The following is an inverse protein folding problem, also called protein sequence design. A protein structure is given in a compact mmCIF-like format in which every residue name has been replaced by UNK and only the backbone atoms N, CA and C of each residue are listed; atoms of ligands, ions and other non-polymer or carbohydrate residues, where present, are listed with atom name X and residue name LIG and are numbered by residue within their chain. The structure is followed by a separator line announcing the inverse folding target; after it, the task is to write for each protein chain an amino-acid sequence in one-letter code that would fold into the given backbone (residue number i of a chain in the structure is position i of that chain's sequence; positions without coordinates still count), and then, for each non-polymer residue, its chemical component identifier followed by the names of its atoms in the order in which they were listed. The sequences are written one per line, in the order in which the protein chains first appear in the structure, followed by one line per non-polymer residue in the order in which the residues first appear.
data_IF_685648329317
#
_entry.id   IF_685648329317
#
_cell.length_a   1.000
_cell.length_b   1.000
_cell.length_c   1.000
_cell.angle_alpha   90.00
_cell.angle_beta   90.00
_cell.angle_gamma   90.00
#
_symmetry.space_group_name_H-M   'P 1'
#
loop_
_entity.id
_entity.type
_entity.pdbx_description
1 polymer ?
#
# COMPACT_ATOMS: atom_id res chain seq x y z
N UNK A 1 -15.61 10.41 33.84
CA UNK A 1 -14.59 9.59 33.24
C UNK A 1 -15.36 8.87 31.91
N UNK A 2 -14.50 10.05 31.03
CA UNK A 2 -14.61 9.79 29.35
C UNK A 2 -14.10 8.17 29.31
N UNK A 3 -14.49 7.23 28.64
CA UNK A 3 -13.99 6.12 28.49
C UNK A 3 -13.05 6.58 26.78
N UNK A 4 -11.97 5.99 26.81
CA UNK A 4 -11.31 6.25 25.58
C UNK A 4 -11.71 5.41 24.72
N UNK A 5 -11.67 5.95 23.47
CA UNK A 5 -12.03 5.26 22.59
C UNK A 5 -10.86 4.46 21.87
N UNK A 6 -10.72 3.39 21.72
CA UNK A 6 -9.59 1.85 21.82
C UNK A 6 -9.15 3.18 20.37
N UNK A 7 -7.74 2.73 20.03
CA UNK A 7 -7.65 3.11 18.63
C UNK A 7 -8.04 2.33 17.45
N UNK A 8 -8.44 2.79 16.31
CA UNK A 8 -8.73 1.74 15.18
C UNK A 8 -7.92 1.02 14.72
N UNK A 9 -8.18 -0.29 14.56
CA UNK A 9 -7.44 -1.27 14.25
C UNK A 9 -7.50 -1.30 12.40
N UNK A 10 -6.08 -1.13 12.46
CA UNK A 10 -6.21 -1.13 10.92
C UNK A 10 -4.45 -1.26 10.57
N UNK A 11 -4.36 -2.01 9.79
CA UNK A 11 -3.18 -2.56 9.24
C UNK A 11 -2.13 -1.27 8.60
N UNK A 12 -0.45 -1.16 9.41
CA UNK A 12 0.18 -0.27 9.14
C UNK A 12 0.93 -0.75 7.78
N UNK A 13 1.05 -1.54 7.70
CA UNK A 13 1.79 -2.60 6.70
C UNK A 13 1.14 -3.38 5.96
N UNK A 14 1.88 -4.03 4.58
CA UNK A 14 1.31 -5.17 3.84
C UNK A 14 2.06 -6.16 4.79
N UNK A 15 2.81 -6.28 5.50
CA UNK A 15 3.51 -7.14 6.30
C UNK A 15 2.28 -7.22 7.46
N UNK A 16 2.00 -6.38 7.96
CA UNK A 16 1.09 -6.93 9.04
C UNK A 16 -0.19 -7.23 8.99
N UNK A 17 -0.50 -7.36 7.55
CA UNK A 17 -1.75 -7.79 6.83
C UNK A 17 -1.06 -9.45 6.07
N UNK A 18 -0.23 -9.08 5.76
CA UNK A 18 1.17 -10.82 5.68
C UNK A 18 0.58 -11.80 6.91
N UNK A 19 0.94 -11.55 7.56
CA UNK A 19 1.35 -11.65 9.00
C UNK A 19 0.02 -12.24 9.70
N UNK A 20 -1.46 -11.69 9.69
CA UNK A 20 -2.67 -11.50 9.96
C UNK A 20 -3.26 -12.71 8.87
N UNK A 21 -3.08 -13.12 7.72
CA UNK A 21 -3.58 -13.62 6.52
C UNK A 21 -3.01 -14.91 6.24
N UNK A 22 -1.98 -15.02 6.57
CA UNK A 22 -1.11 -16.32 6.43
C UNK A 22 -2.10 -17.31 6.97
N UNK A 23 -2.46 -17.09 8.41
CA UNK A 23 -2.98 -18.46 8.88
C UNK A 23 -4.75 -18.21 8.78
N UNK A 24 -5.11 -17.63 8.35
CA UNK A 24 -6.63 -17.35 8.03
C UNK A 24 -7.21 -17.13 6.55
N UNK A 25 -6.36 -17.37 5.45
CA UNK A 25 -6.52 -17.53 4.21
C UNK A 25 -8.19 -18.34 4.05
N UNK A 26 -8.57 -19.17 4.98
CA UNK A 26 -10.36 -19.35 4.83
C UNK A 26 -11.23 -18.68 4.81
N UNK A 27 -11.08 -16.78 5.51
CA UNK A 27 -11.69 -15.93 4.60
C UNK A 27 -12.15 -15.71 3.38
N UNK A 28 -11.21 -16.52 2.65
CA UNK A 28 -11.51 -16.62 1.36
C UNK A 28 -12.18 -17.16 0.57
N UNK A 29 -13.05 -18.30 1.40
CA UNK A 29 -14.20 -19.23 1.05
C UNK A 29 -13.08 -20.35 0.15
N UNK A 30 -11.78 -20.74 0.49
CA UNK A 30 -11.51 -21.43 -0.30
C UNK A 30 -10.87 -22.26 0.69
N UNK A 31 -10.54 -24.05 0.77
CA UNK A 31 -9.28 -24.35 1.82
C UNK A 31 -8.34 -24.38 1.49
N UNK A 32 -7.47 -23.35 2.10
CA UNK A 32 -6.14 -23.33 1.31
C UNK A 32 -5.43 -23.90 2.21
N UNK A 33 -4.02 -24.60 1.61
CA UNK A 33 -2.65 -24.64 2.59
C UNK A 33 -1.80 -23.52 2.05
N UNK A 34 -1.20 -22.85 3.15
CA UNK A 34 -0.20 -21.44 2.92
C UNK A 34 1.05 -22.69 2.71
N UNK A 35 1.92 -22.53 1.58
CA UNK A 35 3.13 -23.60 1.41
C UNK A 35 4.14 -22.35 1.15
N UNK A 36 3.98 -20.79 0.86
CA UNK A 36 5.44 -20.23 0.86
C UNK A 36 4.72 -18.81 1.29
N UNK A 37 5.85 -18.11 1.65
CA UNK A 37 5.42 -16.64 2.25
C UNK A 37 6.83 -16.27 1.41
N UNK A 38 6.67 -14.85 0.91
CA UNK A 38 7.61 -13.75 0.50
C UNK A 38 8.53 -14.09 -0.71
N UNK A 39 7.97 -15.09 -1.12
CA UNK A 39 8.60 -15.81 -2.06
C UNK A 39 9.40 -14.93 -3.46
N UNK A 40 10.59 -15.01 -3.58
CA UNK A 40 11.40 -14.10 -4.65
C UNK A 40 11.21 -14.97 -5.92
N UNK A 41 10.89 -13.97 -6.62
CA UNK A 41 10.36 -14.22 -8.22
C UNK A 41 11.22 -13.43 -9.13
N UNK A 42 11.62 -13.44 -9.42
CA UNK A 42 12.98 -12.36 -10.31
C UNK A 42 13.19 -11.15 -9.68
N UNK A 43 12.71 -10.14 -10.01
CA UNK A 43 12.86 -9.03 -8.90
C UNK A 43 11.59 -8.37 -8.08
N UNK A 44 10.46 -9.29 -8.09
CA UNK A 44 9.32 -9.62 -7.29
C UNK A 44 9.34 -9.95 -6.24
N UNK A 45 8.26 -10.20 -5.57
CA UNK A 45 8.05 -10.80 -4.38
C UNK A 45 6.66 -11.29 -3.74
N UNK A 46 5.67 -12.79 -4.23
CA UNK A 46 4.97 -13.47 -3.87
C UNK A 46 4.72 -13.00 -1.89
N UNK A 47 3.61 -12.55 -1.64
CA UNK A 47 3.42 -12.29 -0.25
C UNK A 47 2.71 -13.61 -0.03
N UNK A 48 2.23 -14.45 -0.46
CA UNK A 48 1.71 -15.76 -0.21
C UNK A 48 1.50 -16.31 -1.20
N UNK A 49 1.74 -17.89 -1.14
CA UNK A 49 1.89 -19.27 -1.93
C UNK A 49 0.97 -19.92 -1.20
N UNK A 50 -0.02 -20.62 -1.94
CA UNK A 50 -1.05 -21.51 -1.43
C UNK A 50 -1.11 -22.61 -1.74
N UNK A 51 -1.85 -23.54 -2.05
CA UNK A 51 -2.50 -24.62 -2.54
C UNK A 51 -3.83 -25.22 -2.31
N UNK A 52 -4.75 -25.47 -2.91
CA UNK A 52 -5.52 -26.05 -2.66
C UNK A 52 -5.71 -28.25 -2.66
N UNK A 53 -6.99 -28.81 -2.52
CA UNK A 53 -7.22 -29.86 -2.18
C UNK A 53 -6.94 -30.75 -3.30
N UNK A 54 -6.97 -29.94 -4.21
CA UNK A 54 -6.99 -30.88 -5.81
C UNK A 54 -5.48 -30.45 -6.57
N UNK A 55 -4.95 -29.54 -5.74
CA UNK A 55 -3.37 -29.17 -6.54
C UNK A 55 -3.37 -28.28 -7.15
N UNK A 56 -4.47 -27.18 -6.98
CA UNK A 56 -4.09 -25.75 -7.83
C UNK A 56 -3.44 -24.43 -6.78
N UNK A 57 -2.32 -23.97 -7.49
CA UNK A 57 -2.20 -23.07 -7.04
C UNK A 57 -2.54 -22.22 -6.92
N UNK A 58 -2.60 -20.89 -5.58
CA UNK A 58 -2.97 -19.69 -5.33
C UNK A 58 -1.87 -18.92 -5.19
N UNK A 59 -1.71 -17.88 -5.84
CA UNK A 59 -0.66 -16.83 -6.01
C UNK A 59 -1.65 -15.82 -5.35
N UNK A 60 -1.14 -15.32 -3.81
CA UNK A 60 -1.96 -14.35 -3.28
C UNK A 60 -0.89 -12.83 -3.26
N UNK A 61 -1.40 -11.92 -3.56
CA UNK A 61 -1.10 -10.67 -3.48
C UNK A 61 -1.60 -9.67 -2.73
N UNK A 62 -1.28 -9.15 -1.46
CA UNK A 62 -1.88 -8.09 -0.71
C UNK A 62 -1.31 -6.99 -0.70
N UNK A 63 -2.19 -5.59 -0.71
CA UNK A 63 -2.36 -4.65 -1.11
C UNK A 63 -2.86 -3.83 0.18
N UNK A 64 -2.13 -2.50 0.63
CA UNK A 64 -2.92 -1.75 1.43
C UNK A 64 -3.48 -0.67 0.36
N UNK A 65 -2.91 -0.55 -0.80
CA UNK A 65 -3.59 0.32 -1.94
C UNK A 65 -3.82 -0.46 -3.48
N UNK A 66 -4.37 -0.87 -3.51
CA UNK A 66 -3.96 -1.60 -5.02
C UNK A 66 -3.67 -0.84 -6.42
N UNK A 67 -2.66 -0.43 -6.34
CA UNK A 67 -2.50 0.41 -7.68
C UNK A 67 -2.19 -0.55 -9.04
N UNK A 68 -2.08 0.36 -9.94
CA UNK A 68 -2.03 -0.39 -11.58
C UNK A 68 -0.74 -1.00 -11.84
N UNK A 69 0.14 -1.41 -10.46
CA UNK A 69 1.29 -1.89 -10.61
C UNK A 69 0.87 -3.68 -10.34
N UNK A 70 0.09 -3.70 -9.18
CA UNK A 70 -0.43 -5.07 -9.15
C UNK A 70 -0.81 -6.05 -9.94
N UNK A 71 -1.15 -5.51 -10.97
CA UNK A 71 -1.61 -6.47 -12.27
C UNK A 71 -0.26 -7.21 -13.04
N UNK A 72 0.97 -5.62 -13.08
CA UNK A 72 2.05 -6.53 -13.85
C UNK A 72 2.76 -7.73 -12.54
N UNK A 73 2.53 -7.39 -11.52
CA UNK A 73 3.04 -8.16 -10.92
C UNK A 73 2.51 -9.32 -10.32
N UNK A 74 0.81 -9.47 -10.65
CA UNK A 74 0.40 -11.07 -10.90
C UNK A 74 1.14 -11.94 -11.75
N UNK A 75 0.40 -11.00 -12.70
CA UNK A 75 0.90 -11.64 -14.30
C UNK A 75 2.05 -12.04 -14.38
N UNK A 76 3.22 -11.40 -13.83
CA UNK A 76 4.47 -12.05 -13.52
C UNK A 76 4.55 -13.30 -12.87
N UNK A 77 3.80 -13.69 -11.75
CA UNK A 77 3.98 -14.48 -11.10
C UNK A 77 3.20 -15.84 -11.77
N UNK A 78 1.99 -14.98 -11.89
CA UNK A 78 1.48 -15.90 -13.10
C UNK A 78 2.15 -16.88 -14.09
N UNK A 79 3.02 -16.22 -14.82
CA UNK A 79 3.44 -16.79 -16.02
C UNK A 79 5.05 -17.45 -15.64
N UNK A 80 5.45 -17.09 -14.34
CA UNK A 80 6.59 -17.44 -13.55
C UNK A 80 6.40 -19.31 -12.97
N UNK A 81 4.96 -19.44 -12.67
CA UNK A 81 4.02 -20.45 -11.97
C UNK A 81 3.86 -21.63 -13.33
N UNK A 82 3.51 -20.83 -14.50
CA UNK A 82 3.25 -21.31 -16.01
C UNK A 82 3.38 -23.04 -16.27
N UNK A 83 3.02 -24.09 -16.34
CA UNK A 83 3.42 -25.34 -16.17
C UNK A 83 4.99 -25.34 -15.64
N UNK A 84 4.91 -25.28 -13.85
CA UNK A 84 6.15 -25.54 -12.83
C UNK A 84 5.57 -27.22 -12.80
N UNK A 85 6.81 -28.07 -12.82
CA UNK A 85 6.27 -29.55 -12.48
C UNK A 85 5.98 -29.73 -10.70
N UNK A 86 5.91 -30.70 -10.48
CA UNK A 86 5.79 -30.76 -8.89
C UNK A 86 6.63 -31.24 -8.11
N UNK A 87 7.92 -31.47 -8.85
CA UNK A 87 9.03 -31.99 -8.19
C UNK A 87 9.63 -30.16 -8.17
N UNK A 88 9.48 -29.18 -9.26
CA UNK A 88 9.96 -27.64 -9.03
C UNK A 88 9.15 -27.12 -8.19
N UNK A 89 7.88 -27.47 -7.99
CA UNK A 89 7.26 -26.86 -6.50
C UNK A 89 7.58 -27.42 -5.72
N UNK A 90 7.84 -27.94 -5.04
CA UNK A 90 8.58 -29.32 -3.93
C UNK A 90 9.82 -28.35 -3.52
N UNK A 91 10.93 -28.02 -4.45
CA UNK A 91 11.39 -27.24 -4.65
C UNK A 91 11.57 -26.04 -3.87
N UNK A 92 10.89 -25.49 -4.61
CA UNK A 92 10.48 -24.15 -4.25
C UNK A 92 9.97 -23.90 -2.98
N UNK A 93 9.15 -24.57 -2.25
CA UNK A 93 8.20 -24.29 -0.72
C UNK A 93 9.47 -25.14 -0.25
N UNK A 94 10.36 -26.03 -0.22
CA UNK A 94 11.48 -25.85 0.88
C UNK A 94 12.37 -25.38 0.63
N UNK A 95 12.88 -24.50 -0.40
CA UNK A 95 13.75 -23.66 0.08
C UNK A 95 13.55 -21.87 0.38
N UNK A 96 11.97 -22.15 0.43
CA UNK A 96 11.21 -20.83 1.06
C UNK A 96 11.33 -20.74 2.28
N UNK A 97 10.61 -19.11 2.59
CA UNK A 97 11.00 -18.87 3.98
C UNK A 97 9.95 -19.90 5.39
N UNK A 98 8.94 -20.43 4.61
CA UNK A 98 8.57 -21.66 5.64
C UNK A 98 9.23 -22.65 5.81
N UNK A 99 10.09 -22.96 4.85
CA UNK A 99 10.57 -24.41 4.88
C UNK A 99 9.59 -25.70 5.01
N UNK A 100 8.79 -25.77 4.30
CA UNK A 100 7.52 -26.81 4.19
C UNK A 100 7.97 -27.98 3.47
N UNK A 101 7.54 -29.26 4.10
CA UNK A 101 7.92 -30.61 3.38
C UNK A 101 6.56 -30.54 2.88
N UNK A 102 6.21 -29.99 1.81
CA UNK A 102 5.46 -30.10 0.53
C UNK A 102 4.28 -31.46 0.88
N UNK A 103 4.87 -32.28 0.81
CA UNK A 103 4.32 -33.39 0.35
C UNK A 103 3.81 -34.25 1.94
N UNK A 104 4.45 -33.98 3.03
CA UNK A 104 3.80 -34.34 4.29
C UNK A 104 2.94 -33.07 4.92
N UNK A 105 3.09 -31.86 4.57
CA UNK A 105 2.05 -30.95 4.95
C UNK A 105 0.74 -31.14 4.15
N UNK A 106 1.25 -31.18 2.75
CA UNK A 106 -0.63 -31.52 2.01
C UNK A 106 -1.14 -32.64 2.31
N UNK A 107 -0.42 -34.26 2.85
CA UNK A 107 -0.65 -35.29 3.43
C UNK A 107 -2.03 -34.68 4.44
N UNK A 108 -0.97 -34.05 5.37
CA UNK A 108 -1.72 -33.45 6.57
C UNK A 108 -3.01 -33.11 6.39
N UNK A 109 -3.07 -31.57 5.73
CA UNK A 109 -3.63 -31.21 5.73
C UNK A 109 -5.01 -31.62 4.84
N UNK A 110 -4.88 -32.42 3.74
CA UNK A 110 -6.11 -32.74 3.01
C UNK A 110 -6.33 -34.35 3.07
N UNK A 111 -5.82 -34.61 3.66
CA UNK A 111 -5.68 -36.65 3.74
C UNK A 111 -5.44 -37.62 2.93
N UNK A 112 -5.00 -37.12 1.73
CA UNK A 112 -4.38 -37.51 0.07
C UNK A 112 -2.97 -36.89 -0.07
N UNK A 113 -2.91 -38.13 -0.85
CA UNK A 113 -0.55 -37.41 -1.25
C UNK A 113 -1.09 -36.44 -2.41
N UNK A 114 -0.40 -35.35 -2.33
CA UNK A 114 -0.16 -34.38 -3.52
C UNK A 114 0.22 -34.77 -4.87
N UNK A 115 -0.83 -34.16 -5.65
CA UNK A 115 -1.15 -35.06 -7.01
C UNK A 115 -0.07 -35.18 -7.82
N UNK A 116 0.11 -36.20 -8.95
CA UNK A 116 1.21 -35.83 -10.00
C UNK A 116 1.55 -35.01 -10.59
N UNK A 117 0.46 -34.52 -11.26
CA UNK A 117 0.25 -33.33 -11.82
C UNK A 117 -0.40 -31.83 -11.06
N UNK A 118 0.10 -31.00 -11.28
CA UNK A 118 -0.36 -29.76 -11.09
C UNK A 118 -0.88 -29.16 -12.27
N UNK A 119 -2.03 -27.96 -11.56
CA UNK A 119 -2.16 -27.32 -12.83
C UNK A 119 -1.62 -26.54 -13.80
N UNK A 120 -1.82 -26.41 -15.14
CA UNK A 120 -0.77 -25.93 -15.53
C UNK A 120 -1.06 -24.53 -15.57
N UNK A 121 -1.86 -24.08 -15.03
CA UNK A 121 -1.51 -22.07 -14.32
C UNK A 121 -2.36 -21.79 -13.42
N UNK A 122 -1.32 -21.30 -12.08
CA UNK A 122 -1.76 -21.02 -11.07
C UNK A 122 -3.52 -20.17 -10.95
N UNK A 123 -4.62 -19.77 -9.87
CA UNK A 123 -5.40 -19.15 -9.28
C UNK A 123 -4.79 -17.54 -8.84
N UNK A 124 -5.03 -16.86 -9.03
CA UNK A 124 -4.60 -15.43 -8.49
C UNK A 124 -5.93 -14.65 -7.88
N UNK A 125 -5.41 -14.38 -6.09
CA UNK A 125 -5.82 -13.51 -5.61
C UNK A 125 -5.04 -12.40 -5.17
N UNK A 126 -6.00 -11.40 -5.44
CA UNK A 126 -5.71 -10.30 -5.02
C UNK A 126 -6.59 -9.64 -3.68
N UNK A 127 -6.27 -9.53 -2.24
CA UNK A 127 -6.32 -8.70 -1.01
C UNK A 127 -5.90 -7.72 -0.52
N UNK A 128 -6.67 -6.45 -0.80
CA UNK A 128 -6.25 -4.87 -0.60
C UNK A 128 -7.68 -4.36 0.32
N UNK A 129 -6.81 -3.28 0.76
CA UNK A 129 -8.02 -1.86 1.56
C UNK A 129 -8.63 -1.56 0.57
N UNK A 130 -8.72 -1.42 -0.30
CA UNK A 130 -9.27 -0.56 -1.89
C UNK A 130 -8.34 -1.06 -2.59
N UNK A 131 -8.91 -1.02 -3.97
CA UNK A 131 -8.58 -1.46 -5.23
C UNK A 131 -8.68 -0.26 -6.36
N UNK A 132 -7.76 0.39 -6.98
CA UNK A 132 -7.84 1.43 -8.19
C UNK A 132 -8.59 0.87 -9.07
N UNK A 133 -9.58 1.51 -10.17
CA UNK A 133 -10.56 1.68 -10.84
C UNK A 133 -9.73 0.43 -12.36
N UNK A 134 -8.26 0.82 -12.54
CA UNK A 134 -7.68 0.35 -13.92
C UNK A 134 -7.55 -1.27 -13.42
N UNK A 135 -6.88 -1.11 -12.01
CA UNK A 135 -6.60 -2.84 -11.66
C UNK A 135 -8.26 -3.87 -11.83
N UNK A 136 -9.21 -2.66 -11.34
CA UNK A 136 -10.19 -3.43 -11.15
C UNK A 136 -10.88 -3.85 -12.49
N UNK A 137 -10.74 -2.90 -13.70
CA UNK A 137 -10.97 -3.23 -15.23
C UNK A 137 -10.00 -4.60 -15.57
N UNK A 138 -8.68 -4.81 -15.46
CA UNK A 138 -7.99 -5.59 -15.75
C UNK A 138 -8.73 -7.02 -15.03
N UNK A 139 -8.86 -7.28 -13.96
CA UNK A 139 -9.16 -8.27 -13.13
C UNK A 139 -10.88 -8.28 -13.72
N UNK A 140 -11.93 -8.22 -14.14
CA UNK A 140 -12.88 -8.19 -15.41
C UNK A 140 -12.15 -8.53 -16.16
N UNK A 141 -11.43 -8.31 -16.81
CA UNK A 141 -11.14 -9.01 -18.03
C UNK A 141 -10.77 -10.32 -18.32
N UNK A 142 -9.48 -10.47 -17.38
CA UNK A 142 -9.08 -11.74 -16.95
C UNK A 142 -10.39 -12.88 -16.41
N UNK A 143 -11.53 -12.39 -15.40
CA UNK A 143 -12.73 -12.69 -15.47
C UNK A 143 -13.37 -13.41 -16.97
N UNK A 144 -13.50 -12.39 -17.57
CA UNK A 144 -14.45 -12.69 -19.06
C UNK A 144 -13.65 -13.57 -19.56
N UNK A 145 -12.23 -13.97 -19.77
CA UNK A 145 -11.39 -14.69 -20.30
C UNK A 145 -11.24 -16.14 -19.52
N UNK A 146 -11.95 -16.52 -18.70
CA UNK A 146 -12.30 -17.82 -18.02
C UNK A 146 -11.08 -17.84 -17.00
N UNK A 147 -10.39 -16.90 -16.67
CA UNK A 147 -9.05 -16.91 -15.86
C UNK A 147 -9.40 -16.93 -14.24
N UNK A 148 -8.91 -17.67 -13.99
CA UNK A 148 -9.14 -18.03 -12.07
C UNK A 148 -8.39 -17.19 -11.63
N UNK A 149 -9.27 -16.10 -11.36
CA UNK A 149 -9.01 -14.56 -10.56
C UNK A 149 -9.84 -14.25 -8.98
N UNK A 150 -9.85 -14.24 -8.20
CA UNK A 150 -10.65 -13.81 -6.98
C UNK A 150 -9.78 -12.36 -6.87
N UNK A 151 -11.11 -11.58 -6.15
CA UNK A 151 -10.77 -9.87 -5.76
C UNK A 151 -11.27 -9.74 -4.61
N UNK A 152 -10.38 -9.12 -2.81
CA UNK A 152 -11.54 -8.79 -1.65
C UNK A 152 -10.74 -7.45 -1.74
N UNK A 153 -11.87 -6.98 -1.27
CA UNK A 153 -11.50 -5.91 -0.52
C UNK A 153 -11.69 -6.75 1.23
N UNK A 154 -10.73 -5.82 1.68
CA UNK A 154 -10.82 -6.26 3.48
C UNK A 154 -11.27 -5.05 4.50
N UNK A 155 -12.17 -5.56 4.96
CA UNK A 155 -12.35 -4.80 6.20
C UNK A 155 -11.85 -5.12 7.80
N UNK A 156 -11.70 -4.18 8.71
CA UNK A 156 -10.91 -4.24 9.98
C UNK A 156 -12.08 -4.09 11.03
N UNK A 157 -12.62 -4.28 11.72
CA UNK A 157 -13.42 -4.52 12.32
C UNK A 157 -13.03 -3.99 13.60
N UNK A 158 -13.40 -2.72 14.44
CA UNK A 158 -12.88 -1.55 14.87
C UNK A 158 -12.18 -2.17 16.33
N UNK A 159 -13.39 -3.03 16.82
CA UNK A 159 -13.31 -3.18 18.08
C UNK A 159 -12.22 -4.76 18.30
N UNK A 160 -12.41 -5.95 17.53
CA UNK A 160 -11.95 -7.00 17.63
C UNK A 160 -10.33 -6.95 16.72
N UNK A 161 -10.54 -6.07 15.99
CA UNK A 161 -9.49 -6.53 14.92
C UNK A 161 -9.72 -7.36 13.93
N UNK A 162 -10.85 -7.88 14.04
CA UNK A 162 -10.80 -9.18 13.04
C UNK A 162 -11.16 -8.44 11.61
N UNK A 163 -10.76 -9.39 10.44
CA UNK A 163 -10.33 -8.95 9.32
C UNK A 163 -11.54 -9.47 8.45
N UNK A 164 -12.46 -9.00 8.32
CA UNK A 164 -13.88 -9.39 6.86
C UNK A 164 -13.48 -9.38 5.30
N UNK A 165 -12.99 -10.24 4.63
CA UNK A 165 -12.80 -10.08 3.04
C UNK A 165 -14.16 -10.16 2.39
N UNK A 166 -14.44 -8.75 1.62
CA UNK A 166 -16.04 -8.77 1.13
C UNK A 166 -15.47 -8.97 -0.83
N UNK A 167 -15.53 -10.00 -1.48
CA UNK A 167 -15.58 -10.30 -2.18
C UNK A 167 -16.22 -8.88 -3.46
N UNK A 168 -14.93 -8.44 -4.53
CA UNK A 168 -15.02 -7.21 -5.38
C UNK A 168 -14.91 -7.81 -6.91
N UNK A 169 -15.01 -6.75 -7.70
CA UNK A 169 -14.75 -6.49 -8.90
C UNK A 169 -15.16 -8.13 -9.78
N UNK A 170 -16.21 -8.16 -9.31
CA UNK A 170 -17.16 -9.53 -10.05
C UNK A 170 -17.85 -8.80 -11.24
N UNK A 171 -18.09 -7.62 -11.38
CA UNK A 171 -18.92 -7.14 -12.57
C UNK A 171 -18.27 -5.76 -13.00
N UNK A 172 -18.39 -5.35 -14.01
CA UNK A 172 -18.38 -3.72 -14.47
C UNK A 172 -19.73 -3.13 -13.64
N UNK A 173 -20.74 -3.54 -13.04
CA UNK A 173 -21.55 -2.96 -11.57
C UNK A 173 -20.55 -2.58 -10.75
N UNK A 174 -19.70 -3.33 -10.40
CA UNK A 174 -18.89 -3.02 -9.45
C UNK A 174 -18.05 -2.11 -9.38
N UNK A 175 -17.56 -1.87 -10.71
CA UNK A 175 -16.62 -0.81 -10.95
C UNK A 175 -17.49 0.11 -11.10
N UNK A 176 -18.72 0.65 -11.67
CA UNK A 176 -19.16 1.66 -12.01
C UNK A 176 -19.77 2.54 -10.21
N UNK A 177 -20.39 1.37 -9.98
CA UNK A 177 -20.60 2.28 -8.22
C UNK A 177 -19.84 1.95 -7.48
N UNK A 178 -18.21 1.56 -8.06
CA UNK A 178 -17.61 1.92 -6.59
C UNK A 178 -17.08 1.25 -5.39
N UNK A 179 -17.81 -0.41 -5.47
CA UNK A 179 -17.81 -1.34 -4.40
C UNK A 179 -16.41 -1.66 -4.48
N UNK A 180 -15.52 -1.60 -5.28
CA UNK A 180 -13.83 -2.06 -5.00
C UNK A 180 -13.44 -1.07 -4.49
N UNK A 181 -14.04 0.16 -4.10
CA UNK A 181 -12.78 1.70 -3.13
C UNK A 181 -13.76 1.55 -1.63
N UNK A 182 -12.68 1.52 -0.63
CA UNK A 182 -13.38 1.76 0.86
C UNK A 182 -14.22 3.09 0.67
N UNK A 183 -15.51 3.47 0.76
CA UNK A 183 -16.45 3.85 1.36
C UNK A 183 -16.23 4.51 2.70
N UNK A 184 -15.40 5.66 2.29
CA UNK A 184 -15.40 6.83 3.73
C UNK A 184 -16.77 6.90 4.42
N UNK A 185 -16.85 7.15 5.84
CA UNK A 185 -17.73 7.33 6.17
C UNK A 185 -18.11 8.87 5.54
N UNK A 186 -19.57 8.76 4.84
CA UNK A 186 -20.37 10.27 4.89
C UNK A 186 -20.88 10.43 5.55
N UNK A 187 -20.04 11.72 5.83
CA UNK A 187 -20.54 13.16 6.51
C UNK A 187 -22.37 13.09 6.53
N UNK A 188 -23.06 13.04 7.69
CA UNK A 188 -24.31 12.98 7.38
C UNK A 188 -24.82 13.93 6.30
N UNK A 189 -25.72 13.49 5.94
CA UNK A 189 -27.31 14.49 4.77
C UNK A 189 -27.30 15.34 5.45
N UNK A 190 -26.35 16.91 5.32
CA UNK A 190 -26.97 17.80 5.51
C UNK A 190 -25.89 18.62 4.99
N UNK A 191 -25.98 19.39 3.49
CA UNK A 191 -26.19 20.37 2.42
C UNK A 191 -25.71 20.09 1.01
N UNK A 192 -26.87 19.49 0.40
CA UNK A 192 -26.73 19.79 -0.77
C UNK A 192 -27.09 21.41 -1.37
N UNK A 193 -25.97 21.85 -1.40
CA UNK A 193 -26.42 22.85 -2.59
C UNK A 193 -25.79 22.84 -4.00
N UNK A 194 -26.40 22.92 -4.89
CA UNK A 194 -25.46 22.71 -6.58
C UNK A 194 -25.13 24.31 -6.34
N UNK A 195 -23.69 23.61 -7.29
CA UNK A 195 -22.81 24.94 -7.50
C UNK A 195 -21.66 24.37 -8.23
N UNK A 196 -21.03 25.29 -9.06
CA UNK A 196 -20.38 25.08 -10.30
C UNK A 196 -19.14 24.39 -10.01
N UNK A 197 -18.32 23.17 -10.92
CA UNK A 197 -16.94 22.94 -11.12
C UNK A 197 -16.30 22.65 -10.32
N UNK A 198 -15.71 21.58 -9.09
CA UNK A 198 -15.59 21.37 -8.72
C UNK A 198 -13.53 21.99 -8.05
N UNK A 199 -13.41 22.47 -6.93
CA UNK A 199 -11.95 23.04 -7.05
C UNK A 199 -11.02 22.34 -6.22
N UNK A 200 -9.95 22.60 -6.49
CA UNK A 200 -8.56 21.94 -6.54
C UNK A 200 -8.62 21.73 -4.61
N UNK A 201 -9.15 20.08 -4.42
CA UNK A 201 -8.58 20.53 -2.91
C UNK A 201 -7.33 20.61 -2.26
N UNK A 202 -7.09 21.84 -1.70
CA UNK A 202 -6.26 22.41 -0.25
C UNK A 202 -6.67 21.40 0.30
N UNK A 203 -4.90 21.07 0.61
CA UNK A 203 -4.78 20.28 2.20
C UNK A 203 -4.77 20.87 2.87
N UNK A 204 -5.42 20.39 4.18
CA UNK A 204 -6.25 21.71 5.42
C UNK A 204 -4.27 21.42 5.97
N UNK A 205 -4.04 22.93 6.55
CA UNK A 205 -2.83 22.91 7.64
C UNK A 205 -3.19 22.93 8.52
N UNK A 206 -2.42 21.86 9.30
CA UNK A 206 -2.83 22.10 11.06
C UNK A 206 -1.87 23.45 11.50
N UNK A 207 -2.43 23.87 12.64
CA UNK A 207 -2.26 25.05 13.27
C UNK A 207 -0.52 24.82 13.71
N UNK A 208 -0.69 23.68 14.37
CA UNK A 208 1.02 23.30 14.69
C UNK A 208 2.25 22.64 14.13
N UNK A 209 1.60 22.34 12.94
CA UNK A 209 2.57 22.68 12.03
C UNK A 209 2.85 23.61 11.74
N UNK A 210 1.98 24.89 11.13
CA UNK A 210 2.26 25.75 10.53
C UNK A 210 3.46 26.36 11.43
N UNK A 211 2.61 26.51 12.77
CA UNK A 211 3.99 26.68 14.15
C UNK A 211 4.92 26.50 14.16
N UNK A 212 5.30 25.40 13.79
CA UNK A 212 6.26 24.57 13.94
C UNK A 212 7.51 25.20 12.26
N UNK A 213 6.40 25.32 11.01
CA UNK A 213 7.20 25.78 10.09
C UNK A 213 7.63 27.00 10.00
N UNK A 214 7.13 27.95 10.47
CA UNK A 214 6.82 29.41 10.92
C UNK A 214 8.64 29.69 11.88
N UNK A 215 8.43 28.67 12.66
CA UNK A 215 9.38 29.31 13.51
C UNK A 215 10.80 28.56 13.26
N UNK A 216 10.77 27.74 12.48
CA UNK A 216 12.18 26.55 12.33
C UNK A 216 12.58 26.80 11.05
N UNK A 217 11.66 27.21 9.84
CA UNK A 217 11.94 27.26 8.73
C UNK A 217 13.51 28.12 8.70
N UNK A 218 13.57 29.64 8.81
CA UNK A 218 14.99 29.88 8.76
C UNK A 218 16.15 29.12 9.76
N UNK A 219 16.05 28.14 10.49
CA UNK A 219 17.33 27.80 10.61
C UNK A 219 17.64 26.85 10.09
N UNK A 220 17.07 26.15 8.84
CA UNK A 220 17.76 25.49 7.49
C UNK A 220 18.53 26.14 7.05
N UNK A 221 19.45 25.07 6.84
CA UNK A 221 20.42 25.25 5.29
C UNK A 221 19.34 26.07 4.13
N UNK A 222 20.00 26.42 2.95
CA UNK A 222 19.15 26.84 1.65
C UNK A 222 18.81 25.02 1.20
N UNK A 223 19.21 24.29 1.42
CA UNK A 223 19.21 22.91 1.06
C UNK A 223 18.68 22.21 2.56
N UNK A 224 17.48 21.65 2.64
CA UNK A 224 17.40 20.37 3.54
C UNK A 224 16.48 19.26 3.37
N UNK A 225 16.71 18.07 3.25
CA UNK A 225 16.12 16.88 2.84
C UNK A 225 14.93 16.70 4.04
N UNK A 226 13.87 16.00 3.51
CA UNK A 226 12.53 15.80 4.10
C UNK A 226 12.65 15.42 5.26
N UNK A 227 13.51 14.44 5.22
CA UNK A 227 13.73 13.44 6.62
C UNK A 227 14.47 14.71 8.04
N UNK A 228 15.75 15.29 7.23
CA UNK A 228 15.80 16.27 8.65
C UNK A 228 15.02 17.25 8.93
N UNK A 229 14.02 17.99 8.44
CA UNK A 229 12.72 18.42 8.37
C UNK A 229 11.46 17.68 9.02
N UNK A 230 11.71 16.61 9.03
CA UNK A 230 10.72 15.42 9.96
C UNK A 230 11.37 15.10 11.10
N UNK A 231 12.47 14.64 11.64
CA UNK A 231 13.11 14.31 12.21
C UNK A 231 13.33 15.54 13.59
N UNK A 232 13.38 16.90 13.09
CA UNK A 232 13.34 18.39 13.73
C UNK A 232 11.95 18.81 14.40
N UNK A 233 11.25 18.33 13.40
CA UNK A 233 9.76 18.63 14.09
C UNK A 233 9.43 17.40 14.76
N UNK A 234 9.74 15.94 15.09
CA UNK A 234 9.27 15.10 15.91
C UNK A 234 10.28 15.57 17.05
N UNK A 235 11.48 16.23 17.29
CA UNK A 235 11.89 17.05 18.40
C UNK A 235 11.37 18.02 19.23
N UNK A 236 11.20 18.45 18.44
CA UNK A 236 10.05 20.27 18.17
C UNK A 236 8.55 19.24 18.94
N UNK A 237 7.82 18.25 18.66
CA UNK A 237 6.66 17.95 19.41
C UNK A 237 6.92 17.19 21.11
N UNK A 238 7.65 16.63 20.96
CA UNK A 238 8.40 16.00 22.15
C UNK A 238 8.84 16.60 23.35
N UNK A 239 9.58 18.30 22.57
CA UNK A 239 9.78 19.25 23.68
C UNK A 239 8.35 19.63 23.91
N UNK A 240 7.26 19.48 23.45
CA UNK A 240 6.37 20.38 24.66
C UNK A 240 5.36 19.57 25.13
N UNK A 241 5.78 19.36 26.66
CA UNK A 241 5.48 18.58 27.73
C UNK A 241 3.83 18.49 28.04
N UNK A 242 2.98 19.72 27.44
CA UNK A 242 2.13 19.81 28.24
C UNK A 242 1.18 20.72 27.42
N UNK A 243 1.24 20.94 25.81
CA UNK A 243 0.40 21.22 25.12
C UNK A 243 -0.47 19.82 24.32
N UNK A 244 -1.65 19.95 23.66
CA UNK A 244 -2.19 18.89 23.36
C UNK A 244 -1.75 18.95 21.33
N UNK A 245 -0.44 18.64 21.26
CA UNK A 245 0.67 18.40 20.02
C UNK A 245 0.84 17.37 19.42
N UNK A 246 0.25 17.09 18.57
CA UNK A 246 0.20 15.62 17.67
C UNK A 246 0.99 15.55 16.94
N UNK A 247 2.03 14.58 16.84
CA UNK A 247 3.28 14.03 16.16
C UNK A 247 2.16 13.34 14.85
N UNK A 248 2.29 14.39 13.54
CA UNK A 248 1.90 13.40 12.53
C UNK A 248 2.62 12.78 12.13
N UNK A 249 2.29 11.42 11.50
CA UNK A 249 3.25 10.55 10.45
C UNK A 249 3.86 11.47 9.44
N UNK A 250 4.69 10.85 8.87
CA UNK A 250 5.69 11.88 7.89
C UNK A 250 5.13 11.92 6.33
N UNK A 251 4.14 11.14 6.25
CA UNK A 251 3.19 11.43 5.25
C UNK A 251 2.20 12.59 5.10
N UNK A 252 1.94 12.08 6.02
CA UNK A 252 0.77 13.82 6.50
C UNK A 252 1.66 14.77 6.77
N UNK A 253 2.84 15.02 7.45
CA UNK A 253 3.09 15.89 8.11
C UNK A 253 4.23 16.57 6.56
N UNK A 254 4.49 15.57 5.74
CA UNK A 254 4.94 16.07 4.27
C UNK A 254 4.00 16.40 3.52
N UNK A 255 2.97 15.98 3.33
CA UNK A 255 1.59 16.66 2.66
C UNK A 255 1.50 18.04 3.18
N UNK A 256 1.38 18.36 4.52
CA UNK A 256 0.77 19.84 5.19
C UNK A 256 1.89 20.40 4.80
N UNK A 257 3.49 19.97 5.26
CA UNK A 257 4.96 20.55 4.54
C UNK A 257 5.00 21.03 2.97
N UNK A 258 4.34 20.57 2.10
CA UNK A 258 4.33 20.32 0.93
C UNK A 258 2.96 21.69 0.43
N UNK A 259 2.01 21.75 1.34
CA UNK A 259 1.33 22.75 0.99
C UNK A 259 1.62 24.23 1.56
N UNK A 260 2.23 24.35 2.73
CA UNK A 260 2.37 25.39 3.32
C UNK A 260 3.83 25.80 2.88
N UNK A 261 4.75 25.18 1.81
CA UNK A 261 5.79 25.87 1.26
C UNK A 261 5.31 26.18 0.08
N UNK A 262 3.81 25.83 -0.34
CA UNK A 262 4.04 26.40 -2.17
C UNK A 262 2.70 27.37 -1.29
N UNK A 263 2.50 27.72 -0.68
CA UNK A 263 1.26 28.73 -0.52
C UNK A 263 2.65 30.15 0.41
N UNK A 264 3.94 29.96 0.97
CA UNK A 264 4.57 30.75 0.45
C UNK A 264 5.51 31.55 -0.71
N UNK A 265 5.87 30.36 -1.40
CA UNK A 265 6.91 30.48 -2.43
C UNK A 265 8.17 30.49 -1.95
N UNK A 266 8.46 30.55 -0.91
CA UNK A 266 9.92 30.50 -0.24
C UNK A 266 10.91 29.40 -0.88
N UNK A 267 10.02 28.11 -0.64
CA UNK A 267 10.52 26.99 -0.45
C UNK A 267 10.26 26.22 -1.45
N UNK A 268 10.99 25.58 -2.38
CA UNK A 268 10.64 24.69 -3.72
C UNK A 268 10.73 22.99 -3.07
N UNK A 269 9.80 22.00 -2.87
CA UNK A 269 9.95 20.83 -3.04
C UNK A 269 10.78 20.33 -4.43
N UNK A 270 11.44 19.44 -3.99
CA UNK A 270 12.41 18.88 -4.95
C UNK A 270 12.79 17.67 -4.57
N UNK A 271 13.17 16.26 -5.56
CA UNK A 271 13.34 14.81 -5.73
C UNK A 271 14.27 14.98 -6.28
N UNK A 272 15.67 14.24 -5.27
CA UNK A 272 16.90 13.76 -4.61
C UNK A 272 17.04 12.16 -5.60
N UNK A 273 18.53 12.18 -5.37
CA UNK A 273 19.13 10.98 -5.95
C UNK A 273 19.26 9.97 -4.33
N UNK A 274 18.96 8.71 -4.34
CA UNK A 274 19.02 7.67 -3.09
C UNK A 274 20.55 8.28 -2.17
N UNK A 275 21.39 8.30 -3.34
CA UNK A 275 23.08 8.74 -2.91
C UNK A 275 22.70 10.12 -2.23
N UNK A 276 22.54 11.19 -2.47
CA UNK A 276 22.50 12.47 -2.24
C UNK A 276 22.34 12.65 -0.72
N UNK A 277 22.83 12.71 0.05
CA UNK A 277 22.11 12.83 1.57
C UNK A 277 22.66 14.16 2.28
N UNK A 278 23.30 14.96 2.18
CA UNK A 278 24.30 16.31 2.50
C UNK A 278 24.70 17.50 2.23
N UNK A 279 25.10 17.33 0.97
CA UNK A 279 25.09 18.34 -0.47
C UNK A 279 24.52 18.70 -1.26
N UNK A 280 24.13 20.51 -1.87
CA UNK A 280 22.89 20.43 -2.32
C UNK A 280 23.64 19.61 -3.67
N UNK A 281 22.75 19.08 -4.76
CA UNK A 281 22.80 17.86 -5.45
C UNK A 281 23.09 19.10 -6.87
N UNK A 282 23.71 18.57 -7.54
CA UNK A 282 24.29 19.22 -8.52
C UNK A 282 22.97 19.42 -10.06
N UNK A 283 21.80 18.59 -9.22
CA UNK A 283 20.88 18.31 -10.76
C UNK A 283 19.15 17.96 -9.75
N UNK A 284 18.86 18.43 -8.40
CA UNK A 284 17.37 18.40 -8.16
C UNK A 284 16.74 18.33 -9.02
N UNK A 285 15.08 18.01 -8.91
CA UNK A 285 13.80 17.60 -9.82
C UNK A 285 12.81 18.12 -9.13
N UNK A 286 11.65 18.97 -9.76
CA UNK A 286 10.77 19.25 -9.26
C UNK A 286 9.42 18.18 -9.16
N UNK A 287 9.28 17.65 -10.05
CA UNK A 287 9.01 16.09 -10.53
C UNK A 287 9.96 14.64 -10.03
N UNK A 288 9.09 13.85 -9.28
CA UNK A 288 9.51 12.67 -9.40
C UNK A 288 9.69 11.96 -10.95
N UNK A 289 11.60 11.14 -10.80
CA UNK A 289 11.84 10.51 -11.88
C UNK A 289 12.99 9.37 -11.70
N UNK A 290 12.86 8.50 -12.16
CA UNK A 290 13.54 7.43 -11.90
C UNK A 290 15.23 7.73 -11.44
N UNK A 291 15.38 7.15 -10.31
CA UNK A 291 16.74 7.58 -9.70
C UNK A 291 16.43 8.88 -8.42
N UNK A 292 15.18 9.32 -8.77
CA UNK A 292 15.36 10.98 -8.07
C UNK A 292 14.10 11.01 -7.04
N UNK A 293 14.27 9.68 -5.96
CA UNK A 293 13.03 9.75 -5.21
C UNK A 293 12.38 10.19 -3.64
N UNK A 294 13.59 10.56 -3.49
CA UNK A 294 13.76 11.31 -2.03
C UNK A 294 13.23 12.77 -2.09
N UNK A 295 12.41 13.02 -1.14
CA UNK A 295 11.73 14.50 -1.16
C UNK A 295 13.41 15.64 -0.10
N UNK A 296 12.98 16.85 -0.53
CA UNK A 296 13.95 17.81 -0.02
C UNK A 296 13.57 18.56 -0.19
N UNK A 297 13.70 20.30 0.27
CA UNK A 297 13.18 21.36 -0.11
C UNK A 297 14.54 22.01 0.12
N UNK A 298 13.99 23.01 -1.47
CA UNK A 298 15.10 24.33 -1.65
C UNK A 298 14.46 25.68 -1.32
N UNK A 299 15.40 26.02 -0.29
CA UNK A 299 15.42 27.66 -0.38
C UNK A 299 15.29 28.53 -2.06
N UNK A 300 14.02 29.29 -2.51
CA UNK A 300 14.17 30.16 -3.77
C UNK A 300 14.86 31.21 -3.19
N UNK A 301 15.71 31.98 -4.27
CA UNK A 301 16.72 32.78 -4.21
C UNK A 301 15.38 33.68 -4.43
N UNK A 302 15.93 34.92 -3.16
CA UNK A 302 15.23 36.10 -3.12
C UNK A 302 15.19 37.13 -4.34
N UNK A 303 14.33 36.63 -5.63
CA UNK A 303 13.61 37.71 -6.34
C UNK A 303 13.63 37.31 -7.67
N UNK A 304 12.94 35.91 -8.17
CA UNK A 304 12.67 35.81 -9.28
C UNK A 304 11.01 34.98 -9.52
N UNK A 305 10.32 35.85 -8.76
CA UNK A 305 8.95 35.81 -9.30
C UNK A 305 8.71 36.89 -10.66
N UNK A 306 7.66 35.78 -11.38
CA UNK A 306 7.19 36.28 -12.54
C UNK A 306 8.30 36.01 -13.88
N UNK A 307 7.98 34.89 -14.78
CA UNK A 307 7.46 35.13 -15.95
C UNK A 307 6.85 34.14 -17.31
N UNK A 308 5.68 33.72 -17.13
CA UNK A 308 4.93 32.81 -18.25
C UNK A 308 5.54 31.55 -18.77
#
# INVERSE_FOLDING_TARGET
MVKRVPARFRFRSEKDLEDYLETRLWHTGEDLLVIGRQLKIARNEIDLLAIDSTGLIYVVELKLHASPSVIAQVLCYRRAFKGISRENLIRVVANGKLQIDLEEAFQQRFGHPLPENVQELPALIIIAEDIHRYPAYSILGMLDSGEPVKAFRYEVEELTGAVRLVPCCRSARDVKEGTHIKKRPSARPGDMISGPRRPVRRVPIDENVRRFWLTHAQDFKPFVTFKSVYERYSDWVDAQADDDIHLYQSGHFGSQLSALTAESGEWTRVYIAPQDTMAVPSSPRTYRAMGYTRAAYQLNPVGADTEL
#
